data_IF_023295164139
#
_entry.id   IF_023295164139
#
_cell.length_a   1.000
_cell.length_b   1.000
_cell.length_c   1.000
_cell.angle_alpha   90.00
_cell.angle_beta   90.00
_cell.angle_gamma   90.00
#
_symmetry.space_group_name_H-M   'P 1'
#
loop_
_entity.id
_entity.type
_entity.pdbx_description
1 polymer ?
#
# COMPACT_ATOMS: atom_id res chain seq x y z
N UNK A 1 18.24 -2.52 -12.47
CA UNK A 1 17.63 -3.64 -13.05
C UNK A 1 17.03 -4.10 -11.96
N UNK A 2 15.68 -4.42 -12.21
CA UNK A 2 14.56 -5.67 -11.69
C UNK A 2 15.44 -6.49 -11.74
N UNK A 3 15.18 -7.49 -10.86
CA UNK A 3 15.40 -9.23 -10.80
C UNK A 3 14.38 -9.80 -12.06
N UNK A 4 14.73 -11.12 -12.09
CA UNK A 4 13.91 -12.45 -12.64
C UNK A 4 12.33 -12.88 -11.97
N UNK A 5 11.44 -12.77 -12.89
CA UNK A 5 10.55 -12.88 -12.33
C UNK A 5 10.38 -14.29 -11.44
N UNK A 6 9.28 -14.07 -10.35
CA UNK A 6 9.14 -15.02 -9.22
C UNK A 6 7.59 -15.01 -9.07
N UNK A 7 7.30 -16.38 -8.38
CA UNK A 7 5.91 -16.38 -7.75
C UNK A 7 6.08 -16.01 -6.08
N UNK A 8 5.19 -15.84 -5.76
CA UNK A 8 4.89 -15.86 -4.29
C UNK A 8 3.39 -15.97 -3.82
N UNK A 9 3.86 -17.02 -3.06
CA UNK A 9 3.08 -17.87 -2.03
C UNK A 9 2.86 -17.33 -0.82
N UNK A 10 1.30 -16.74 -0.92
CA UNK A 10 0.80 -16.26 0.36
C UNK A 10 -0.38 -17.17 1.12
N UNK A 11 -0.09 -17.07 2.62
CA UNK A 11 -0.70 -18.25 3.28
C UNK A 11 -0.88 -17.57 4.65
N UNK A 12 -2.42 -17.36 4.97
CA UNK A 12 -2.90 -17.01 6.10
C UNK A 12 -2.44 -15.47 6.23
N UNK A 13 -1.96 -14.86 5.23
CA UNK A 13 -1.97 -12.92 5.74
C UNK A 13 -0.21 -13.03 5.37
N UNK A 14 0.57 -13.96 5.59
CA UNK A 14 1.79 -14.15 5.14
C UNK A 14 2.16 -14.75 3.99
N UNK A 15 3.85 -13.84 3.94
CA UNK A 15 4.35 -14.42 2.04
C UNK A 15 5.44 -15.90 3.06
N UNK A 16 4.57 -17.04 2.57
CA UNK A 16 5.69 -18.34 3.17
C UNK A 16 6.35 -18.65 2.10
N UNK A 17 6.06 -18.71 0.47
CA UNK A 17 7.18 -18.89 -0.15
C UNK A 17 7.56 -17.94 -1.51
N UNK A 18 9.21 -17.76 -2.00
CA UNK A 18 9.35 -17.17 -2.89
C UNK A 18 10.36 -17.71 -4.00
N UNK A 19 9.99 -18.26 -5.23
CA UNK A 19 10.41 -19.00 -6.04
C UNK A 19 10.13 -19.03 -7.51
N UNK A 20 11.22 -19.05 -8.44
CA UNK A 20 10.74 -18.76 -9.69
C UNK A 20 10.23 -19.78 -10.37
N UNK A 21 9.13 -20.71 -10.06
CA UNK A 21 8.14 -21.44 -10.21
C UNK A 21 7.41 -22.20 -9.34
N UNK A 22 6.25 -21.44 -8.71
CA UNK A 22 5.80 -22.85 -7.97
C UNK A 22 4.75 -23.79 -8.72
N UNK A 23 4.96 -24.83 -7.88
CA UNK A 23 4.14 -26.25 -8.22
C UNK A 23 2.67 -25.44 -8.10
N UNK A 24 1.89 -26.15 -9.35
CA UNK A 24 0.20 -26.10 -9.44
C UNK A 24 -0.31 -25.83 -7.75
N UNK A 25 -0.73 -25.35 -6.70
CA UNK A 25 -1.61 -25.03 -5.36
C UNK A 25 -3.04 -24.95 -5.51
N UNK A 26 -3.54 -25.92 -4.71
CA UNK A 26 -5.32 -25.32 -4.57
C UNK A 26 -4.84 -23.88 -3.92
N UNK A 27 -5.36 -22.84 -4.55
CA UNK A 27 -5.48 -22.16 -3.83
C UNK A 27 -5.87 -20.61 -5.23
N UNK A 28 -6.67 -19.70 -4.94
CA UNK A 28 -6.85 -18.35 -5.93
C UNK A 28 -5.38 -17.88 -6.42
N UNK A 29 -5.00 -17.85 -7.64
CA UNK A 29 -4.03 -17.66 -8.46
C UNK A 29 -4.03 -15.84 -9.43
N UNK A 30 -2.71 -15.64 -9.09
CA UNK A 30 -3.10 -13.87 -9.87
C UNK A 30 -2.16 -14.06 -10.59
N UNK A 31 -2.51 -13.54 -12.14
CA UNK A 31 -1.02 -13.26 -13.00
C UNK A 31 -0.69 -11.98 -12.71
N UNK A 32 0.69 -12.51 -11.93
CA UNK A 32 1.40 -10.88 -12.30
C UNK A 32 1.73 -10.15 -13.26
N UNK A 33 1.75 -10.58 -14.60
CA UNK A 33 2.11 -9.97 -15.97
C UNK A 33 3.19 -9.68 -16.04
N UNK A 34 4.29 -10.22 -15.08
CA UNK A 34 5.56 -9.99 -15.19
C UNK A 34 5.92 -7.90 -14.71
N UNK A 35 4.74 -7.66 -13.97
CA UNK A 35 4.73 -6.63 -13.53
C UNK A 35 5.71 -6.34 -12.59
N UNK A 36 6.26 -5.60 -11.58
CA UNK A 36 6.77 -5.16 -10.41
C UNK A 36 6.04 -5.52 -8.94
N UNK A 37 6.20 -6.39 -8.23
CA UNK A 37 6.02 -6.65 -6.76
C UNK A 37 7.04 -5.90 -6.25
N UNK A 38 6.28 -5.20 -5.03
CA UNK A 38 6.95 -3.74 -3.82
C UNK A 38 6.66 -4.27 -2.85
N UNK A 39 7.11 -4.49 -1.79
CA UNK A 39 5.75 -4.43 -0.14
C UNK A 39 5.14 -3.23 -0.01
N UNK A 40 4.09 -3.88 0.61
CA UNK A 40 3.14 -2.68 0.84
C UNK A 40 3.77 -1.23 1.49
N UNK A 41 3.33 0.22 0.91
CA UNK A 41 3.79 1.38 1.57
C UNK A 41 3.45 1.27 2.99
N UNK A 42 4.51 2.21 3.54
CA UNK A 42 4.22 2.28 4.47
C UNK A 42 3.88 4.05 4.55
N UNK A 43 2.81 4.48 5.28
CA UNK A 43 2.79 5.73 5.83
C UNK A 43 2.97 5.99 6.96
N UNK A 44 4.43 6.57 7.19
CA UNK A 44 4.54 7.29 8.61
C UNK A 44 4.48 8.36 9.74
N UNK A 45 3.43 9.09 8.93
CA UNK A 45 3.36 10.29 9.38
C UNK A 45 2.08 10.89 8.87
N UNK A 46 0.83 10.75 9.15
CA UNK A 46 -0.46 11.72 8.76
C UNK A 46 -1.28 12.01 9.44
N UNK A 47 -2.14 12.79 9.31
CA UNK A 47 -3.45 13.12 9.97
C UNK A 47 -4.46 13.00 9.44
N UNK A 48 -4.87 11.40 9.47
CA UNK A 48 -6.10 11.15 8.77
C UNK A 48 -7.20 11.67 9.05
N UNK A 49 -7.46 12.01 10.61
CA UNK A 49 -8.64 12.82 11.16
C UNK A 49 -8.81 14.14 10.96
N UNK A 50 -7.66 14.67 9.96
CA UNK A 50 -7.98 15.73 9.54
C UNK A 50 -7.61 15.96 7.79
N UNK A 51 -8.08 14.83 7.84
CA UNK A 51 -7.96 14.79 5.77
C UNK A 51 -9.50 15.25 5.30
N UNK A 52 -9.20 15.82 4.17
CA UNK A 52 -10.28 16.44 3.72
C UNK A 52 -10.99 15.45 2.11
N UNK A 53 -10.41 14.19 2.28
CA UNK A 53 -10.60 13.22 1.33
C UNK A 53 -11.82 12.89 0.83
N UNK A 54 -12.26 13.10 -0.06
CA UNK A 54 -13.74 12.89 -0.04
C UNK A 54 -15.00 14.07 0.24
N UNK A 55 -14.51 14.99 0.81
CA UNK A 55 -15.17 16.09 1.04
C UNK A 55 -15.46 17.33 -0.02
N UNK A 56 -16.26 17.91 -0.05
CA UNK A 56 -16.07 19.28 -1.27
C UNK A 56 -15.13 20.36 -0.71
N UNK A 57 -14.29 20.66 -1.88
CA UNK A 57 -13.44 21.79 -1.59
C UNK A 57 -13.16 22.55 -0.55
N UNK A 58 -12.34 22.49 0.22
CA UNK A 58 -12.01 23.57 1.51
C UNK A 58 -11.29 24.57 0.83
N UNK A 59 -11.93 25.96 1.15
CA UNK A 59 -11.21 26.89 1.24
C UNK A 59 -10.42 27.45 2.48
N UNK A 60 -8.80 26.95 2.42
CA UNK A 60 -8.48 27.21 3.77
C UNK A 60 -8.56 28.95 4.01
N UNK A 61 -9.14 28.96 5.36
CA UNK A 61 -9.15 29.58 6.12
C UNK A 61 -8.92 29.79 7.70
N UNK A 62 -7.67 28.48 7.46
CA UNK A 62 -7.12 28.48 9.08
C UNK A 62 -5.86 29.65 9.55
N UNK A 63 -6.06 30.37 10.24
CA UNK A 63 -5.37 31.41 10.89
C UNK A 63 -3.41 30.89 10.95
N UNK A 64 -2.80 31.69 10.75
CA UNK A 64 -1.05 31.49 10.74
C UNK A 64 -0.76 31.04 12.09
N UNK A 65 -1.29 31.12 13.15
CA UNK A 65 -0.67 30.35 14.12
C UNK A 65 -0.66 28.95 14.86
N UNK A 66 -0.19 28.00 15.33
CA UNK A 66 0.11 26.98 15.52
C UNK A 66 -1.38 26.38 16.00
N UNK A 67 -1.75 27.34 17.02
CA UNK A 67 -2.44 26.66 17.66
C UNK A 67 -4.12 26.18 16.75
N UNK A 68 -4.09 27.58 15.79
CA UNK A 68 -5.25 27.86 15.05
C UNK A 68 -5.50 26.55 13.60
N UNK A 69 -4.47 25.44 14.11
CA UNK A 69 -4.22 24.11 13.64
C UNK A 69 -4.70 22.81 14.04
N UNK A 70 -4.41 23.30 15.88
CA UNK A 70 -4.24 21.94 16.66
C UNK A 70 -5.46 22.05 17.58
N UNK A 71 -6.19 23.29 17.93
CA UNK A 71 -7.39 23.51 18.42
C UNK A 71 -8.44 22.85 18.10
#
# INVERSE_FOLDING_TARGET
MAGANVDILVENGRITCIESELSALDGRVEDGGGRIAIPGLVEAHTHLDKSLIGMAWYRNEVGPRLMDRID
#
